data_IF_267636474544
#
_entry.id   IF_267636474544
#
_cell.length_a   1.000
_cell.length_b   1.000
_cell.length_c   1.000
_cell.angle_alpha   90.00
_cell.angle_beta   90.00
_cell.angle_gamma   90.00
#
_symmetry.space_group_name_H-M   'P 1'
#
loop_
_entity.id
_entity.type
_entity.pdbx_description
1 polymer ?
#
# COMPACT_ATOMS: atom_id res chain seq x y z
N UNK A 1 19.22 -6.67 -23.72
CA UNK A 1 19.63 -5.45 -23.92
C UNK A 1 18.72 -4.45 -23.21
N UNK A 2 18.73 -4.83 -21.95
CA UNK A 2 17.90 -3.05 -20.65
C UNK A 2 17.86 -2.07 -20.86
N UNK A 3 16.57 -1.97 -21.36
CA UNK A 3 16.38 -0.42 -21.26
C UNK A 3 15.60 0.11 -19.72
N UNK A 4 16.47 0.46 -19.18
CA UNK A 4 16.45 1.21 -18.17
C UNK A 4 15.91 2.91 -18.33
N UNK A 5 14.41 2.61 -17.71
CA UNK A 5 13.76 3.67 -18.16
C UNK A 5 14.22 4.65 -17.37
N UNK A 6 14.57 5.53 -18.25
CA UNK A 6 15.25 6.38 -17.53
C UNK A 6 14.32 7.74 -16.84
N UNK A 7 14.15 7.39 -15.85
CA UNK A 7 13.99 8.27 -14.93
C UNK A 7 14.75 9.09 -13.94
N UNK A 8 14.35 10.68 -14.75
CA UNK A 8 15.85 11.85 -14.13
C UNK A 8 15.70 11.81 -13.04
N UNK A 9 14.62 11.56 -11.64
CA UNK A 9 14.21 11.94 -10.79
C UNK A 9 14.72 10.81 -9.53
N UNK A 10 15.71 9.94 -10.44
CA UNK A 10 15.53 8.48 -9.41
C UNK A 10 15.26 7.75 -9.05
N UNK A 11 15.43 6.65 -7.90
CA UNK A 11 14.65 5.81 -7.66
C UNK A 11 13.76 6.50 -6.29
N UNK A 12 12.91 5.89 -6.13
CA UNK A 12 11.43 6.79 -5.19
C UNK A 12 12.17 6.31 -4.18
N UNK A 13 11.89 7.42 -3.04
CA UNK A 13 12.38 6.77 -1.57
C UNK A 13 11.14 6.52 -0.83
N UNK A 14 11.24 5.35 0.64
CA UNK A 14 10.22 5.32 0.71
C UNK A 14 10.50 5.29 2.56
N UNK A 15 9.36 5.72 2.78
CA UNK A 15 9.55 6.18 4.56
C UNK A 15 8.46 5.12 4.96
N UNK A 16 8.53 4.47 6.08
CA UNK A 16 7.33 4.21 7.00
C UNK A 16 7.33 4.76 8.24
N UNK A 17 6.46 5.31 8.87
CA UNK A 17 5.88 5.52 9.88
C UNK A 17 4.86 4.82 10.56
N UNK A 18 5.71 3.95 12.14
CA UNK A 18 5.26 2.85 12.29
C UNK A 18 5.18 3.54 14.31
N UNK A 19 4.27 3.26 14.84
CA UNK A 19 4.32 2.98 16.62
C UNK A 19 3.07 2.11 16.57
N UNK A 20 3.98 1.45 18.02
CA UNK A 20 2.66 0.63 18.66
C UNK A 20 1.44 1.31 19.41
N UNK A 21 1.73 2.61 20.34
CA UNK A 21 1.49 3.53 20.95
C UNK A 21 0.00 4.17 19.50
N UNK A 22 -1.06 3.81 20.35
CA UNK A 22 -2.35 4.56 19.66
C UNK A 22 -2.30 6.29 20.31
N UNK A 23 -2.87 7.21 19.23
CA UNK A 23 -2.90 8.21 19.22
C UNK A 23 -1.61 9.33 19.39
N UNK A 24 -0.47 8.73 18.80
CA UNK A 24 0.84 9.28 18.84
C UNK A 24 0.94 10.50 17.57
N UNK A 25 -0.21 10.68 17.06
CA UNK A 25 0.21 11.35 15.47
C UNK A 25 0.93 11.31 14.64
N UNK A 26 0.52 9.65 14.48
CA UNK A 26 0.94 8.78 13.33
C UNK A 26 0.21 9.40 11.93
N UNK A 27 -0.76 8.99 11.84
CA UNK A 27 -1.70 9.84 10.75
C UNK A 27 -1.35 11.35 10.05
N UNK A 28 -1.35 12.14 11.15
CA UNK A 28 -1.50 13.78 11.01
C UNK A 28 -0.42 13.94 11.07
N UNK A 29 1.24 13.03 11.30
CA UNK A 29 2.09 13.46 10.47
C UNK A 29 2.19 13.35 9.14
N UNK A 30 2.05 11.71 9.04
CA UNK A 30 2.07 11.26 7.67
C UNK A 30 1.43 12.07 6.53
N UNK A 31 0.80 12.65 7.05
CA UNK A 31 -0.71 13.58 6.36
C UNK A 31 0.06 14.73 5.54
N UNK A 32 0.90 15.53 6.72
CA UNK A 32 1.52 16.99 6.65
C UNK A 32 2.52 16.65 5.87
N UNK A 33 3.38 16.10 6.45
CA UNK A 33 4.44 15.70 5.32
C UNK A 33 4.03 15.27 3.75
N UNK A 34 3.26 14.43 3.42
CA UNK A 34 3.21 13.82 2.27
C UNK A 34 2.70 15.22 1.56
N UNK A 35 1.64 15.84 2.44
CA UNK A 35 1.41 17.52 1.76
C UNK A 35 2.47 18.17 1.38
N UNK A 36 3.06 18.48 2.27
CA UNK A 36 4.11 18.88 2.45
C UNK A 36 5.33 18.93 1.16
N UNK A 37 5.54 17.45 0.78
CA UNK A 37 6.21 17.05 -0.25
C UNK A 37 5.82 17.46 -1.31
N UNK A 38 4.38 16.92 -1.85
CA UNK A 38 3.31 17.40 -2.55
C UNK A 38 3.28 18.65 -3.40
N UNK A 39 3.43 19.52 -2.20
CA UNK A 39 3.22 21.03 -2.77
C UNK A 39 4.20 21.90 -3.02
N UNK A 40 5.43 20.59 -2.88
CA UNK A 40 7.22 21.36 -3.56
C UNK A 40 7.42 20.85 -5.09
N UNK A 41 6.30 19.53 -5.54
CA UNK A 41 6.19 19.41 -6.80
C UNK A 41 6.89 17.81 -7.02
N UNK A 42 6.65 17.32 -5.71
CA UNK A 42 7.21 15.93 -5.66
C UNK A 42 6.16 14.59 -5.91
N UNK A 43 6.16 13.87 -6.74
CA UNK A 43 4.84 12.71 -6.86
C UNK A 43 5.12 11.75 -5.66
N UNK A 44 4.03 12.09 -4.81
CA UNK A 44 3.54 11.33 -3.05
C UNK A 44 2.65 10.24 -3.39
N UNK A 45 3.35 9.14 -3.02
CA UNK A 45 2.24 7.93 -2.91
C UNK A 45 2.13 7.79 -1.32
N UNK A 46 0.93 7.49 -0.72
CA UNK A 46 0.69 7.12 0.78
C UNK A 46 0.27 5.75 0.39
N UNK A 47 0.13 4.80 1.44
CA UNK A 47 0.04 3.46 1.29
C UNK A 47 -0.69 3.22 2.79
N UNK A 48 -1.74 3.04 3.23
CA UNK A 48 -2.34 3.18 4.42
C UNK A 48 -2.07 1.30 4.21
N UNK A 49 -1.54 0.99 5.26
CA UNK A 49 -1.00 -0.20 6.06
C UNK A 49 -1.22 -0.80 7.18
N UNK A 50 -2.47 -0.27 7.82
CA UNK A 50 -3.05 0.26 9.07
C UNK A 50 -4.21 -0.55 8.66
N UNK A 51 -4.50 -2.01 9.77
CA UNK A 51 -6.31 -2.37 9.52
C UNK A 51 -7.37 -1.47 9.89
N UNK A 52 -6.62 -0.74 10.59
CA UNK A 52 -7.76 0.79 11.15
C UNK A 52 -8.02 2.25 10.12
N UNK A 53 -7.56 1.96 9.34
CA UNK A 53 -7.36 2.63 7.97
C UNK A 53 -7.56 4.13 8.46
N UNK A 54 -7.21 4.28 9.33
CA UNK A 54 -7.22 5.67 10.08
C UNK A 54 -6.63 6.73 9.00
N UNK A 55 -5.76 6.42 7.87
CA UNK A 55 -4.71 7.34 6.77
C UNK A 55 -6.10 7.49 5.90
N UNK A 56 -6.82 6.49 4.94
CA UNK A 56 -8.04 6.50 4.32
C UNK A 56 -9.06 7.58 4.82
N UNK A 57 -9.36 7.27 5.77
CA UNK A 57 -10.53 8.00 6.43
C UNK A 57 -10.33 9.28 6.55
N UNK A 58 -9.36 9.50 6.88
CA UNK A 58 -8.64 11.18 6.93
C UNK A 58 -8.58 11.70 6.08
N UNK A 59 -8.53 11.11 4.67
CA UNK A 59 -8.48 11.54 3.10
C UNK A 59 -9.16 11.68 2.02
N UNK A 60 -10.32 10.24 2.30
CA UNK A 60 -11.46 10.04 2.07
C UNK A 60 -13.09 10.44 2.55
N UNK A 61 -14.05 10.60 1.38
CA UNK A 61 -15.36 10.70 2.38
C UNK A 61 -15.70 9.43 2.94
N UNK A 62 -16.33 9.35 3.36
CA UNK A 62 -16.78 8.17 4.09
C UNK A 62 -17.41 7.41 3.11
N UNK A 63 -18.15 7.98 2.96
CA UNK A 63 -18.96 7.34 1.23
C UNK A 63 -18.26 6.57 0.47
N UNK A 64 -17.40 6.96 -0.20
CA UNK A 64 -16.43 6.51 -0.66
C UNK A 64 -15.59 4.93 -0.43
N UNK A 65 -15.00 5.53 1.01
CA UNK A 65 -14.77 4.36 1.95
C UNK A 65 -15.61 3.15 2.31
N UNK A 66 -16.88 3.50 2.18
CA UNK A 66 -17.57 2.17 1.90
C UNK A 66 -17.79 1.39 0.95
N UNK A 67 -17.90 2.19 0.09
CA UNK A 67 -18.09 1.71 -1.34
C UNK A 67 -16.43 0.64 -1.69
N UNK A 68 -15.25 1.57 -1.61
CA UNK A 68 -14.14 0.69 -1.05
C UNK A 68 -14.10 -0.65 -0.63
N UNK A 69 -14.54 -0.50 0.89
CA UNK A 69 -14.39 -1.67 1.26
C UNK A 69 -15.40 -2.81 1.11
N UNK A 70 -16.57 -2.42 0.60
CA UNK A 70 -17.82 -3.29 -0.01
C UNK A 70 -17.23 -4.33 -1.24
N UNK A 71 -16.53 -3.40 -2.14
CA UNK A 71 -16.11 -3.81 -3.27
C UNK A 71 -14.52 -4.28 -2.60
N UNK A 72 -13.76 -4.26 -1.77
CA UNK A 72 -12.72 -4.88 -1.51
C UNK A 72 -12.45 -6.41 -2.08
N UNK A 73 -13.50 -7.40 -1.59
CA UNK A 73 -13.58 -8.94 -2.11
C UNK A 73 -13.45 -9.27 -3.33
N UNK A 74 -13.91 -8.68 -4.39
CA UNK A 74 -14.02 -8.69 -6.10
C UNK A 74 -12.63 -8.39 -7.01
N UNK A 75 -13.52 -9.09 -7.92
CA UNK A 75 -12.02 -8.63 -8.99
C UNK A 75 -11.44 -7.23 -9.28
N UNK A 76 -12.71 -6.04 -9.15
CA UNK A 76 -12.58 -5.21 -9.13
C UNK A 76 -12.23 -3.98 -7.97
N UNK A 77 -12.01 -4.77 -6.92
CA UNK A 77 -11.11 -4.01 -5.84
C UNK A 77 -10.25 -3.51 -5.63
N UNK A 78 -10.03 -2.12 -4.90
CA UNK A 78 -9.29 -0.99 -4.80
C UNK A 78 -8.38 -0.83 -3.83
N UNK A 79 -8.51 -1.66 -2.58
CA UNK A 79 -7.72 -1.63 -1.53
C UNK A 79 -6.42 -2.43 -1.50
N UNK A 80 -6.22 -2.19 -0.82
CA UNK A 80 -4.70 -3.23 -0.27
C UNK A 80 -4.82 -4.63 -0.14
N UNK A 81 -6.07 -4.85 0.89
CA UNK A 81 -6.12 -6.18 0.90
C UNK A 81 -6.78 -6.60 -0.54
N UNK A 82 -7.53 -6.56 -1.68
CA UNK A 82 -7.71 -6.72 -2.91
C UNK A 82 -6.40 -6.51 -3.39
N UNK A 83 -5.64 -6.53 -3.25
CA UNK A 83 -4.20 -6.29 -4.26
C UNK A 83 -3.13 -7.88 -3.61
N UNK A 84 -3.71 -7.92 -2.03
CA UNK A 84 -2.66 -8.94 -1.17
C UNK A 84 -3.19 -10.30 -1.48
N UNK A 85 -5.06 -10.35 -1.31
CA UNK A 85 -5.88 -11.19 -1.23
C UNK A 85 -5.31 -12.70 -1.87
N UNK A 86 -5.03 -12.58 -3.22
CA UNK A 86 -4.91 -13.79 -3.62
C UNK A 86 -3.38 -14.42 -2.89
N UNK A 87 -2.57 -13.85 -2.26
CA UNK A 87 -1.41 -14.47 -1.68
C UNK A 87 -1.62 -14.73 -0.49
N UNK A 88 -2.49 -14.18 0.24
CA UNK A 88 -3.02 -14.64 1.65
C UNK A 88 -3.94 -16.17 1.18
N UNK A 89 -4.88 -16.35 0.06
CA UNK A 89 -5.51 -17.15 -0.65
C UNK A 89 -4.91 -18.38 -0.84
N UNK A 90 -3.48 -17.96 -1.47
CA UNK A 90 -2.94 -18.85 -2.14
C UNK A 90 -3.10 -18.96 -4.08
N UNK A 91 -3.56 -18.18 -4.24
CA UNK A 91 -4.35 -18.20 -5.46
C UNK A 91 -3.32 -17.47 -6.54
N UNK A 92 -2.79 -16.77 -5.95
CA UNK A 92 -2.06 -15.98 -7.06
C UNK A 92 -1.10 -15.64 -6.42
N UNK A 93 -0.31 -14.21 -7.52
CA UNK A 93 0.66 -13.66 -7.12
C UNK A 93 0.05 -11.98 -6.72
N UNK A 94 0.30 -11.30 -5.76
CA UNK A 94 -0.27 -9.63 -5.63
C UNK A 94 -0.75 -8.98 -6.95
N UNK A 95 -2.06 -8.49 -6.55
CA UNK A 95 -2.35 -7.96 -7.68
C UNK A 95 -2.36 -6.13 -8.10
N UNK A 96 -2.13 -5.87 -9.20
CA UNK A 96 -1.82 -4.34 -9.13
C UNK A 96 -3.18 -3.83 -9.06
N UNK A 97 -3.17 -2.87 -8.16
CA UNK A 97 -4.55 -2.39 -8.11
C UNK A 97 -4.67 -0.57 -8.48
N UNK A 98 -5.48 0.33 -9.22
CA UNK A 98 -4.79 1.87 -9.39
C UNK A 98 -4.66 2.33 -7.98
N UNK A 99 -3.76 3.31 -7.72
CA UNK A 99 -4.01 4.29 -6.65
C UNK A 99 -4.82 5.80 -7.13
N UNK A 100 -5.45 5.82 -6.10
CA UNK A 100 -6.84 6.88 -5.69
C UNK A 100 -5.81 8.31 -5.62
N UNK A 101 -6.72 8.97 -7.13
CA UNK A 101 -5.83 10.89 -6.72
C UNK A 101 -6.43 11.41 -5.67
N UNK A 102 -5.92 12.07 -4.94
CA UNK A 102 -5.95 12.69 -3.33
C UNK A 102 -6.15 14.11 -3.96
N UNK A 103 -4.85 14.68 -3.94
CA UNK A 103 -4.73 15.85 -4.80
C UNK A 103 -3.89 15.59 -5.72
N UNK A 104 -3.48 16.67 -6.44
CA UNK A 104 -2.23 17.37 -6.94
C UNK A 104 -0.84 16.45 -6.50
N UNK A 105 -0.51 15.34 -7.38
CA UNK A 105 0.73 15.33 -6.95
C UNK A 105 1.00 14.31 -6.03
N UNK A 106 -0.70 13.70 -5.01
CA UNK A 106 -0.63 12.88 -3.89
C UNK A 106 -1.70 12.06 -4.27
N UNK A 107 -1.44 10.91 -4.20
CA UNK A 107 -1.66 9.41 -4.58
C UNK A 107 -2.03 8.70 -3.29
N UNK A 108 -2.54 7.29 -3.01
CA UNK A 108 -3.24 6.94 -1.98
C UNK A 108 -3.63 5.04 -2.89
N UNK A 109 -3.10 4.38 -2.06
CA UNK A 109 -3.10 2.72 -2.15
C UNK A 109 -4.10 2.59 -0.69
N UNK A 110 -5.74 2.77 -0.59
CA UNK A 110 -6.65 2.82 0.42
C UNK A 110 -6.33 1.50 1.41
N UNK A 111 -6.31 2.05 2.48
CA UNK A 111 -6.15 0.79 3.89
C UNK A 111 -7.57 0.22 3.68
N UNK A 112 -7.59 -1.38 4.33
CA UNK A 112 -8.65 -2.27 4.71
C UNK A 112 -8.47 -2.85 5.86
N UNK A 113 -10.05 -3.33 6.63
CA UNK A 113 -9.99 -3.80 7.43
C UNK A 113 -9.34 -5.15 7.62
N UNK A 114 -9.86 -6.03 6.86
CA UNK A 114 -9.15 -7.33 6.38
C UNK A 114 -7.68 -7.13 6.14
N UNK A 115 -6.84 -6.38 6.16
CA UNK A 115 -5.28 -6.30 6.02
C UNK A 115 -4.85 -6.88 7.05
N UNK A 116 -5.94 -7.04 8.30
CA UNK A 116 -5.64 -7.97 9.87
C UNK A 116 -5.44 -9.41 9.15
N UNK A 117 -6.09 -10.13 8.13
CA UNK A 117 -6.04 -11.18 7.90
C UNK A 117 -4.14 -11.77 6.90
N UNK A 118 -3.77 -10.21 6.28
CA UNK A 118 -2.56 -10.67 6.03
C UNK A 118 -1.51 -10.62 7.32
N UNK A 119 -1.64 -9.46 7.67
CA UNK A 119 -0.79 -9.40 9.06
C UNK A 119 -0.85 -11.11 10.19
N UNK A 120 -1.79 -11.30 10.14
CA UNK A 120 -1.96 -13.00 10.90
C UNK A 120 -1.56 -13.88 9.90
N UNK A 121 -1.05 -13.97 8.85
CA UNK A 121 0.24 -14.91 8.03
C UNK A 121 0.97 -14.67 8.08
N UNK A 122 1.43 -13.39 7.97
CA UNK A 122 2.89 -12.63 8.05
C UNK A 122 3.89 -13.59 8.89
N UNK A 123 3.70 -14.11 10.16
CA UNK A 123 4.26 -15.33 11.18
C UNK A 123 4.85 -16.30 10.07
N UNK A 124 3.69 -16.84 9.60
CA UNK A 124 3.50 -18.16 8.90
C UNK A 124 4.43 -17.70 7.47
N UNK A 125 4.07 -17.29 7.23
CA UNK A 125 5.37 -16.46 5.68
C UNK A 125 7.08 -16.49 5.85
N UNK A 126 7.15 -15.93 7.16
CA UNK A 126 8.24 -15.57 7.76
C UNK A 126 9.03 -17.13 7.56
N UNK A 127 7.85 -17.83 8.43
CA UNK A 127 8.53 -19.04 8.45
C UNK A 127 8.60 -20.37 7.48
N UNK A 128 8.02 -19.86 6.76
CA UNK A 128 8.13 -20.70 5.66
C UNK A 128 9.24 -19.99 4.43
N UNK A 129 9.28 -19.17 4.38
CA UNK A 129 11.05 -17.96 3.66
C UNK A 129 11.99 -18.29 4.53
N UNK A 130 12.21 -18.85 5.89
CA UNK A 130 13.31 -19.45 6.24
C UNK A 130 13.02 -20.85 6.10
N UNK A 131 12.22 -21.54 5.73
CA UNK A 131 12.49 -22.57 4.86
C UNK A 131 12.52 -23.20 3.50
N UNK A 132 12.89 -22.10 2.98
CA UNK A 132 13.48 -21.93 1.73
C UNK A 132 11.82 -22.11 0.63
N UNK A 133 10.63 -21.99 1.16
CA UNK A 133 9.65 -22.26 0.37
C UNK A 133 8.74 -21.25 -0.23
N UNK A 134 8.76 -21.31 -1.19
CA UNK A 134 7.91 -19.86 -2.32
C UNK A 134 7.18 -19.04 -1.43
N UNK A 135 6.03 -19.93 -1.09
CA UNK A 135 5.23 -19.34 -0.24
C UNK A 135 5.23 -18.43 0.50
N UNK A 136 6.86 -18.76 1.65
CA UNK A 136 7.43 -17.55 2.14
C UNK A 136 7.26 -16.33 1.47
N UNK A 137 8.45 -16.49 0.52
CA UNK A 137 8.51 -15.89 -0.27
C UNK A 137 7.93 -14.89 -0.79
N UNK A 138 7.15 -15.15 -1.49
CA UNK A 138 5.56 -14.29 -1.85
C UNK A 138 5.18 -13.74 -0.91
N UNK A 139 4.72 -14.50 0.29
CA UNK A 139 3.88 -13.41 1.29
C UNK A 139 4.86 -12.54 1.71
N UNK A 140 5.88 -12.73 2.17
CA UNK A 140 7.02 -11.50 2.60
C UNK A 140 7.08 -10.22 1.69
N UNK A 141 7.34 -10.50 0.11
CA UNK A 141 8.02 -9.71 -0.86
C UNK A 141 6.37 -9.04 -1.48
N UNK A 142 5.08 -9.83 -0.61
CA UNK A 142 3.89 -8.99 -1.55
C UNK A 142 3.66 -7.71 -1.41
N UNK A 143 3.50 -7.43 -0.40
CA UNK A 143 3.48 -5.56 0.15
C UNK A 143 4.12 -4.83 -0.31
N UNK A 144 5.42 -5.28 -0.99
CA UNK A 144 6.73 -4.33 -1.45
C UNK A 144 6.38 -4.74 -3.08
N UNK A 145 6.02 -5.74 -3.28
CA UNK A 145 5.51 -5.94 -4.97
C UNK A 145 4.73 -4.90 -5.06
N UNK A 146 3.01 -4.50 -4.86
CA UNK A 146 2.07 -4.26 -4.48
C UNK A 146 2.77 -2.45 -4.55
N UNK A 147 3.59 -1.90 -3.50
CA UNK A 147 4.00 -0.41 -3.93
C UNK A 147 4.64 -0.39 -5.08
N UNK A 148 5.77 -1.46 -5.46
CA UNK A 148 6.38 -1.17 -6.21
C UNK A 148 6.08 -0.65 -7.85
N UNK A 149 4.43 -1.56 -8.00
CA UNK A 149 3.84 -1.38 -8.88
C UNK A 149 2.98 0.24 -9.00
N UNK A 150 2.87 0.31 -7.83
CA UNK A 150 2.01 1.45 -7.56
C UNK A 150 3.08 3.02 -7.54
N UNK A 151 4.28 2.84 -7.47
CA UNK A 151 5.10 3.83 -7.58
C UNK A 151 5.45 4.25 -9.29
N UNK A 152 5.45 2.99 -9.75
CA UNK A 152 5.52 2.92 -11.48
C UNK A 152 4.24 3.76 -12.23
N UNK A 153 2.91 3.40 -11.73
CA UNK A 153 1.83 4.30 -12.35
C UNK A 153 1.97 5.54 -11.34
N UNK A 154 2.29 5.67 -10.26
CA UNK A 154 1.95 7.32 -10.08
C UNK A 154 3.48 7.98 -10.32
N UNK A 155 4.23 7.66 -10.91
CA UNK A 155 5.46 8.33 -10.89
C UNK A 155 6.21 8.72 -9.47
N UNK A 156 5.91 8.15 -8.71
CA UNK A 156 6.01 8.82 -6.75
C UNK A 156 7.69 8.74 -6.95
N UNK A 157 8.56 9.89 -5.80
CA UNK A 157 10.18 9.90 -6.36
C UNK A 157 10.52 9.82 -5.02
#
# INVERSE_FOLDING_TARGET
MNQELNNPRGPAKRLAVYNHKGGVGKTTLTVNLASAIAALGHNVLLVDSDPQCNLTSYLIEDSVVNDLLDQSDSDEGQTIWSALKPVVEATGLPRSIPPIAVSQNLSLIPGDVRLAEFEAELTSFWGDCFQRKLRGFRGTSALSSVVSAAVEQTGAT
#
